data_IF_077941032188
#
_entry.id   IF_077941032188
#
_cell.length_a   1.000
_cell.length_b   1.000
_cell.length_c   1.000
_cell.angle_alpha   90.00
_cell.angle_beta   90.00
_cell.angle_gamma   90.00
#
_symmetry.space_group_name_H-M   'P 1'
#
loop_
_entity.id
_entity.type
_entity.pdbx_description
1 polymer ?
#
# COMPACT_ATOMS: atom_id res chain seq x y z
N UNK A 1 -16.07 16.90 -0.71
CA UNK A 1 -16.82 16.81 -2.07
C UNK A 1 -17.54 16.05 -2.60
N UNK A 2 -16.55 14.82 -2.90
CA UNK A 2 -17.19 13.72 -3.53
C UNK A 2 -18.19 12.81 -2.46
N UNK A 3 -17.74 13.00 -1.80
CA UNK A 3 -19.06 11.99 -0.45
C UNK A 3 -20.37 13.21 -0.62
N UNK A 4 -20.50 14.36 -0.10
CA UNK A 4 -21.70 15.08 -0.37
C UNK A 4 -22.39 15.08 -1.71
N UNK A 5 -21.61 15.19 -3.32
CA UNK A 5 -22.03 15.22 -4.55
C UNK A 5 -22.85 14.00 -4.70
N UNK A 6 -22.26 12.67 -4.54
CA UNK A 6 -22.67 11.44 -4.57
C UNK A 6 -23.07 10.88 -3.79
N UNK A 7 -24.82 10.49 -3.33
CA UNK A 7 -25.35 9.87 -2.20
C UNK A 7 -24.78 8.31 -2.60
N UNK A 8 -24.78 8.02 -0.76
CA UNK A 8 -24.70 6.72 -0.52
C UNK A 8 -22.99 5.67 -1.64
N UNK A 9 -22.22 7.23 -1.86
CA UNK A 9 -20.76 7.01 -1.63
C UNK A 9 -20.34 5.95 -0.55
N UNK A 10 -19.73 5.12 -0.76
CA UNK A 10 -19.12 4.54 0.80
C UNK A 10 -17.72 5.00 0.80
N UNK A 11 -17.20 5.86 0.18
CA UNK A 11 -15.39 6.67 0.26
C UNK A 11 -14.53 5.42 0.73
N UNK A 12 -13.37 5.89 0.61
CA UNK A 12 -12.04 5.38 0.00
C UNK A 12 -11.03 5.64 0.75
N UNK A 13 -9.64 5.36 0.38
CA UNK A 13 -8.60 6.23 0.68
C UNK A 13 -8.70 7.43 -0.10
N UNK A 14 -8.77 6.80 -1.67
CA UNK A 14 -8.93 7.28 -3.05
C UNK A 14 -9.65 8.63 -2.68
N UNK A 15 -11.00 8.26 -2.11
CA UNK A 15 -11.51 9.66 -1.68
C UNK A 15 -11.24 10.56 -1.39
N UNK A 16 -11.00 10.31 -0.21
CA UNK A 16 -9.99 11.36 1.38
C UNK A 16 -9.01 11.65 0.81
N UNK A 17 -8.22 11.14 -0.42
CA UNK A 17 -6.93 11.76 -0.93
C UNK A 17 -7.54 13.27 -1.90
N UNK A 18 -8.17 13.15 -2.46
CA UNK A 18 -8.95 13.80 -3.67
C UNK A 18 -9.49 15.06 -2.42
N UNK A 19 -10.07 14.66 -1.53
CA UNK A 19 -10.62 15.89 -0.64
C UNK A 19 -9.62 17.14 0.09
N UNK A 20 -8.42 15.79 0.47
CA UNK A 20 -7.41 16.60 1.02
C UNK A 20 -6.63 17.13 -0.05
N UNK A 21 -6.42 16.81 -0.93
CA UNK A 21 -5.65 18.17 -1.95
C UNK A 21 -6.37 19.56 -2.55
N UNK A 22 -7.71 19.26 -2.28
CA UNK A 22 -8.52 20.15 -3.13
C UNK A 22 -8.31 20.73 -1.71
N UNK A 23 -8.55 20.46 -0.18
CA UNK A 23 -8.36 21.59 0.76
C UNK A 23 -7.13 22.44 0.71
N UNK A 24 -6.15 21.29 0.25
CA UNK A 24 -4.43 21.61 -0.03
C UNK A 24 -4.37 23.00 -0.44
N UNK A 25 -5.11 22.74 -2.26
CA UNK A 25 -4.58 23.39 -3.24
C UNK A 25 -5.65 24.51 -2.44
N UNK A 26 -6.87 24.51 -1.97
CA UNK A 26 -7.80 25.81 -1.68
C UNK A 26 -7.53 26.99 -0.62
N UNK A 27 -6.75 26.18 0.13
CA UNK A 27 -5.66 26.86 1.15
C UNK A 27 -4.73 27.71 1.41
N UNK A 28 -4.44 28.88 1.76
CA UNK A 28 -3.22 29.97 1.33
C UNK A 28 -2.48 29.39 2.49
N UNK A 29 -1.08 28.75 2.17
CA UNK A 29 0.01 28.24 2.71
C UNK A 29 0.04 26.99 3.23
N UNK A 30 -1.25 26.22 2.54
CA UNK A 30 -1.51 24.70 2.74
C UNK A 30 -0.65 23.76 1.93
N UNK A 31 -0.13 22.84 2.56
CA UNK A 31 0.31 21.75 1.92
C UNK A 31 -0.15 20.41 2.37
N UNK A 32 0.02 19.31 1.42
CA UNK A 32 -0.59 18.18 1.37
C UNK A 32 0.86 17.20 1.47
N UNK A 33 0.81 16.31 2.43
CA UNK A 33 2.00 14.88 2.33
C UNK A 33 0.93 13.90 1.72
N UNK A 34 0.93 13.36 0.93
CA UNK A 34 0.62 12.09 0.33
C UNK A 34 1.31 10.84 1.09
N UNK A 35 0.40 9.80 1.29
CA UNK A 35 0.66 8.07 1.97
C UNK A 35 1.14 7.87 1.22
N UNK A 36 1.35 6.24 1.46
CA UNK A 36 1.45 4.97 1.16
C UNK A 36 1.75 4.87 0.03
N UNK A 37 1.30 5.14 -1.41
CA UNK A 37 1.59 4.87 -2.57
C UNK A 37 2.85 5.90 -3.53
N UNK A 38 3.92 6.77 -2.57
CA UNK A 38 4.58 7.34 -3.39
C UNK A 38 5.72 6.52 -2.56
N UNK A 39 6.60 6.79 -3.42
CA UNK A 39 8.27 6.05 -3.23
C UNK A 39 9.06 6.44 -2.36
N UNK A 40 8.94 8.26 -2.04
CA UNK A 40 9.42 8.92 -0.65
C UNK A 40 8.67 7.78 0.55
N UNK A 41 8.07 7.86 0.72
CA UNK A 41 7.04 7.44 1.96
C UNK A 41 7.19 5.68 2.22
N UNK A 42 7.50 4.96 1.18
CA UNK A 42 8.25 3.54 1.33
C UNK A 42 9.60 3.61 1.61
N UNK A 43 10.58 4.60 0.87
CA UNK A 43 11.95 4.55 1.18
C UNK A 43 11.68 5.00 3.09
N UNK A 44 10.71 6.00 3.93
CA UNK A 44 10.85 6.63 5.26
C UNK A 44 10.88 5.42 5.99
N UNK A 45 9.77 4.65 5.55
CA UNK A 45 9.03 3.35 6.44
C UNK A 45 10.24 2.60 6.15
N UNK A 46 11.25 2.39 5.55
CA UNK A 46 12.58 1.36 6.33
C UNK A 46 12.87 1.44 7.40
N UNK A 47 12.74 2.27 7.72
CA UNK A 47 13.30 2.64 9.50
C UNK A 47 13.05 1.50 10.16
N UNK A 48 11.68 1.13 9.89
CA UNK A 48 10.78 -0.04 10.56
C UNK A 48 11.44 -1.88 10.46
N UNK A 49 11.97 -2.08 8.75
CA UNK A 49 13.31 -2.76 8.63
C UNK A 49 14.45 -2.87 9.11
N UNK A 50 15.15 -2.01 8.98
CA UNK A 50 16.64 -1.59 9.48
C UNK A 50 16.03 -1.92 10.94
N UNK A 51 15.36 -1.32 11.43
CA UNK A 51 15.23 -1.61 13.40
C UNK A 51 15.00 -3.28 13.62
N UNK A 52 14.02 -3.87 12.53
CA UNK A 52 14.03 -5.41 12.78
C UNK A 52 15.31 -6.28 12.46
N UNK A 53 16.14 -5.54 11.39
CA UNK A 53 17.37 -6.36 11.14
C UNK A 53 18.28 -6.42 12.20
N UNK A 54 18.28 -5.47 12.74
CA UNK A 54 19.17 -5.36 14.08
C UNK A 54 18.61 -6.19 15.28
N UNK A 55 16.94 -6.19 15.62
CA UNK A 55 17.07 -7.11 16.59
C UNK A 55 16.71 -8.79 16.32
N UNK A 56 16.67 -8.69 15.09
CA UNK A 56 16.52 -9.95 14.36
C UNK A 56 18.52 -10.61 14.66
N UNK A 57 19.58 -9.75 14.17
CA UNK A 57 20.71 -10.10 15.02
C UNK A 57 21.08 -10.13 15.75
N UNK A 58 20.46 -9.42 16.83
CA UNK A 58 20.38 -9.57 18.58
C UNK A 58 19.59 -10.86 19.04
N UNK A 59 18.54 -11.20 18.56
CA UNK A 59 18.63 -12.36 18.61
C UNK A 59 18.92 -13.91 18.12
N UNK A 60 20.09 -13.36 16.83
CA UNK A 60 20.59 -14.92 16.54
C UNK A 60 20.00 -15.45 15.34
N UNK A 61 18.99 -14.46 14.83
CA UNK A 61 18.32 -15.31 13.69
C UNK A 61 17.68 -14.28 12.89
N UNK A 62 17.58 -15.02 11.65
CA UNK A 62 17.10 -14.15 10.63
C UNK A 62 15.96 -14.44 9.55
N UNK A 63 14.91 -14.08 8.85
CA UNK A 63 13.49 -14.36 8.74
C UNK A 63 13.48 -14.93 7.29
N UNK A 64 13.03 -16.08 7.08
CA UNK A 64 12.94 -17.23 6.27
C UNK A 64 11.64 -16.41 5.42
N UNK A 65 10.45 -15.76 6.15
CA UNK A 65 9.22 -14.95 5.33
C UNK A 65 9.22 -14.15 6.22
N UNK A 66 9.05 -12.85 4.94
CA UNK A 66 8.78 -11.76 5.76
C UNK A 66 7.30 -11.63 5.04
N UNK A 67 6.21 -11.10 6.30
CA UNK A 67 4.72 -10.86 5.45
C UNK A 67 4.35 -9.36 6.00
N UNK A 68 4.04 -8.64 5.44
CA UNK A 68 3.55 -7.66 5.69
C UNK A 68 2.01 -7.36 5.24
N UNK A 69 1.31 -6.31 5.80
CA UNK A 69 -0.01 -5.51 5.48
C UNK A 69 -0.07 -4.90 4.46
N UNK A 70 -1.11 -5.25 3.68
CA UNK A 70 -0.68 -4.16 2.04
C UNK A 70 -2.01 -3.33 1.95
N UNK A 71 -1.68 -1.92 2.30
CA UNK A 71 -2.96 -1.11 1.62
C UNK A 71 -2.29 -0.28 0.56
N UNK A 72 -1.74 0.72 0.28
CA UNK A 72 -0.61 1.22 -0.51
C UNK A 72 0.49 0.80 -1.35
N UNK A 73 1.02 0.21 0.11
CA UNK A 73 1.97 -0.74 -0.05
C UNK A 73 3.49 -0.40 1.31
N UNK A 74 3.04 0.82 1.58
CA UNK A 74 4.07 1.32 2.15
C UNK A 74 4.69 0.76 3.80
N UNK A 75 3.46 -0.55 4.30
CA UNK A 75 4.11 -1.21 5.61
C UNK A 75 4.70 -1.86 4.68
N UNK A 76 4.50 -2.32 4.21
CA UNK A 76 4.91 -4.15 3.30
C UNK A 76 6.23 -3.48 2.90
N UNK A 77 6.69 -2.56 2.34
CA UNK A 77 7.61 -2.01 1.84
C UNK A 77 9.19 -1.43 3.03
N UNK A 78 8.39 -1.37 4.28
CA UNK A 78 8.73 0.01 5.20
C UNK A 78 9.55 -1.96 5.86
N UNK A 79 9.03 -2.63 6.33
CA UNK A 79 9.39 -3.75 6.97
C UNK A 79 10.02 -5.37 6.05
N UNK A 80 9.89 -5.19 4.56
CA UNK A 80 10.80 -5.89 3.46
C UNK A 80 11.66 -5.73 2.77
N UNK A 81 11.68 -4.23 2.67
CA UNK A 81 12.93 -3.75 1.39
C UNK A 81 14.45 -3.80 2.10
N UNK A 82 14.29 -3.52 3.76
CA UNK A 82 15.96 -3.74 4.39
C UNK A 82 16.15 -5.15 3.74
N UNK A 83 15.45 -6.31 4.33
CA UNK A 83 15.94 -7.78 3.91
C UNK A 83 15.75 -7.93 2.65
N UNK A 84 15.11 -7.55 1.60
CA UNK A 84 15.16 -7.69 0.11
C UNK A 84 16.51 -7.35 -0.27
N UNK A 85 17.18 -6.52 0.10
CA UNK A 85 18.42 -6.45 -0.05
C UNK A 85 19.47 -7.09 -0.27
N UNK A 86 19.05 -8.00 1.00
CA UNK A 86 20.63 -9.36 0.94
C UNK A 86 20.04 -10.18 -0.15
N UNK A 87 19.04 -10.53 -0.67
CA UNK A 87 18.02 -11.32 -1.48
C UNK A 87 18.94 -10.74 -2.77
N UNK A 88 18.89 -9.47 -3.13
CA UNK A 88 19.96 -9.12 -4.21
C UNK A 88 21.20 -9.03 -4.38
N UNK A 89 21.87 -9.29 -3.19
CA UNK A 89 23.25 -9.22 -3.04
C UNK A 89 23.61 -11.02 -3.02
N UNK A 90 22.32 -11.61 -3.46
CA UNK A 90 22.67 -13.22 -3.24
C UNK A 90 23.20 -13.73 -1.84
N UNK A 91 22.94 -13.29 -0.58
CA UNK A 91 23.63 -13.44 0.56
C UNK A 91 22.23 -14.59 1.27
N UNK A 92 21.02 -13.91 0.86
CA UNK A 92 19.78 -14.34 1.51
C UNK A 92 18.72 -14.68 0.05
N UNK A 93 17.57 -15.85 0.92
CA UNK A 93 16.81 -16.30 -0.18
C UNK A 93 15.37 -16.20 0.87
N UNK A 94 15.24 -14.68 1.68
CA UNK A 94 14.18 -14.45 2.10
C UNK A 94 12.90 -14.61 1.37
N UNK A 95 11.78 -15.36 1.52
CA UNK A 95 10.43 -15.20 0.62
C UNK A 95 9.85 -13.92 1.27
N UNK A 96 9.02 -12.66 0.41
CA UNK A 96 8.31 -11.59 0.78
C UNK A 96 7.14 -12.09 0.28
N UNK A 97 6.25 -11.48 1.33
CA UNK A 97 4.28 -11.73 1.25
C UNK A 97 3.67 -10.37 1.10
N UNK A 98 3.38 -9.94 0.51
CA UNK A 98 2.22 -9.18 0.87
C UNK A 98 0.99 -9.55 0.93
N UNK A 99 0.13 -9.63 2.40
CA UNK A 99 -1.49 -9.88 2.74
C UNK A 99 -1.86 -8.80 2.31
N UNK A 100 -3.23 -8.56 1.34
CA UNK A 100 -3.87 -7.73 0.98
C UNK A 100 -5.47 -8.11 1.47
N UNK A 101 -6.03 -6.82 1.76
CA UNK A 101 -7.69 -7.40 1.48
C UNK A 101 -8.92 -8.18 0.55
N UNK A 102 -9.26 -9.29 0.68
CA UNK A 102 -10.18 -9.85 -0.23
C UNK A 102 -11.46 -8.85 -0.92
N UNK A 103 -11.61 -7.60 -0.13
CA UNK A 103 -12.34 -6.27 -0.58
C UNK A 103 -11.51 -5.82 -1.20
N UNK A 104 -10.10 -5.32 -1.15
CA UNK A 104 -9.22 -4.36 -2.40
C UNK A 104 -8.18 -5.27 -2.67
N UNK A 105 -8.69 -6.82 -4.02
CA UNK A 105 -7.10 -7.60 -4.51
C UNK A 105 -6.39 -6.50 -5.28
N UNK A 106 -5.94 -5.93 -5.12
CA UNK A 106 -5.08 -5.24 -6.36
C UNK A 106 -3.96 -5.57 -6.54
N UNK A 107 -3.48 -6.04 -5.96
CA UNK A 107 -2.16 -7.19 -6.26
C UNK A 107 -2.40 -8.69 -6.99
N UNK A 108 -3.66 -9.07 -6.03
CA UNK A 108 -3.89 -10.67 -6.88
C UNK A 108 -5.23 -10.37 -7.96
N UNK A 109 -5.85 -9.61 -8.40
CA UNK A 109 -7.27 -9.71 -9.28
C UNK A 109 -6.79 -8.28 -9.85
N UNK A 110 -6.12 -6.77 -9.24
CA UNK A 110 -5.64 -5.86 -10.35
C UNK A 110 -4.75 -5.81 -11.34
N UNK A 111 -5.24 -4.71 -12.06
CA UNK A 111 -4.25 -4.94 -13.77
C UNK A 111 -3.28 -3.61 -13.43
N UNK A 112 -2.07 -4.28 -14.10
CA UNK A 112 -0.76 -3.81 -14.26
C UNK A 112 -1.04 -2.26 -15.28
N UNK A 113 -0.99 -1.08 -14.46
CA UNK A 113 -1.46 -0.30 -15.88
C UNK A 113 -1.14 1.47 -15.22
N UNK A 114 -1.43 2.27 -15.82
CA UNK A 114 -1.15 3.82 -15.76
C UNK A 114 -2.51 4.03 -14.71
N UNK A 115 -2.39 4.41 -13.83
CA UNK A 115 -3.73 5.28 -12.97
C UNK A 115 -3.40 5.96 -11.75
N UNK A 116 -4.46 7.33 -11.26
CA UNK A 116 -4.68 8.19 -10.17
C UNK A 116 -4.49 7.55 -8.96
N UNK A 117 -3.78 8.13 -7.82
CA UNK A 117 -3.24 7.52 -6.35
C UNK A 117 -4.59 7.95 -5.54
N UNK A 118 -5.85 8.53 -6.57
CA UNK A 118 -6.71 9.24 -6.13
C UNK A 118 -7.96 9.47 -6.64
N UNK A 119 -9.52 9.47 -6.56
CA UNK A 119 -10.59 8.90 -6.95
C UNK A 119 -10.70 10.10 -8.09
N UNK A 120 -10.66 11.68 -8.03
CA UNK A 120 -10.82 12.81 -8.67
C UNK A 120 -9.33 12.80 -9.93
N UNK A 121 -8.27 12.34 -9.46
CA UNK A 121 -7.52 12.21 -11.17
C UNK A 121 -6.18 13.27 -10.29
N UNK A 122 -6.51 14.17 -9.32
CA UNK A 122 -5.52 15.28 -9.00
C UNK A 122 -4.09 14.76 -8.73
N UNK A 123 -3.66 13.26 -8.23
CA UNK A 123 -2.21 13.12 -8.16
C UNK A 123 -1.99 12.92 -9.44
N UNK A 124 -0.58 12.80 -9.83
CA UNK A 124 0.21 12.48 -10.99
C UNK A 124 -0.25 10.92 -11.60
N UNK A 125 -0.56 10.48 -12.64
CA UNK A 125 -0.38 8.63 -13.14
C UNK A 125 1.02 8.43 -12.52
N UNK A 126 0.93 6.86 -12.05
CA UNK A 126 2.16 6.31 -11.37
C UNK A 126 1.54 5.02 -12.52
N UNK A 127 2.53 4.16 -12.52
CA UNK A 127 2.18 2.89 -13.46
C UNK A 127 1.96 1.70 -11.66
N UNK A 128 0.93 1.04 -11.69
CA UNK A 128 0.79 0.42 -10.64
C UNK A 128 -0.81 -0.58 -10.92
N UNK A 129 -0.35 -1.78 -10.19
CA UNK A 129 -1.50 -2.57 -9.97
C UNK A 129 -2.82 -1.80 -9.10
N UNK A 130 -3.74 -2.09 -9.91
CA UNK A 130 -4.92 -1.35 -9.96
C UNK A 130 -6.44 -1.91 -9.96
N UNK A 131 -7.34 -1.69 -9.51
CA UNK A 131 -8.68 -1.64 -9.33
C UNK A 131 -9.19 -0.99 -10.02
N UNK A 132 -8.89 0.62 -10.26
CA UNK A 132 -9.09 1.45 -10.72
C UNK A 132 -9.41 2.67 -9.56
N UNK A 133 -8.96 3.88 -10.01
CA UNK A 133 -9.26 4.76 -9.29
C UNK A 133 -10.72 5.69 -8.56
N UNK A 134 -11.29 5.41 -9.68
CA UNK A 134 -12.89 4.71 -9.50
C UNK A 134 -13.71 3.63 -8.48
N UNK A 135 -12.54 2.97 -8.06
CA UNK A 135 -13.12 1.25 -7.13
C UNK A 135 -13.63 1.95 -5.98
N UNK A 136 -14.76 1.59 -5.64
CA UNK A 136 -15.36 1.58 -4.28
C UNK A 136 -15.29 0.12 -3.76
N UNK A 137 -14.26 0.47 -2.29
CA UNK A 137 -14.92 -1.20 -1.81
C UNK A 137 -15.38 -1.62 -1.04
N UNK A 138 -15.92 -2.78 -0.21
CA UNK A 138 -16.71 -2.79 0.52
C UNK A 138 -17.26 -2.21 1.57
N UNK A 139 -17.64 -1.81 2.50
CA UNK A 139 -17.99 -0.99 3.86
C UNK A 139 -17.66 -2.11 5.04
N UNK A 140 -16.09 -2.87 4.96
CA UNK A 140 -15.83 -3.35 6.09
C UNK A 140 -14.60 -2.46 6.72
N UNK A 141 -14.88 -2.78 8.13
CA UNK A 141 -13.49 -2.28 9.18
C UNK A 141 -12.19 -2.78 8.23
N UNK A 142 -11.36 -1.89 7.39
CA UNK A 142 -10.12 -2.97 7.04
C UNK A 142 -8.75 -1.39 7.32
N UNK A 143 -8.87 -0.89 8.74
CA UNK A 143 -7.96 0.05 8.92
C UNK A 143 -6.89 0.60 8.13
N UNK A 144 -7.29 1.50 7.10
CA UNK A 144 -6.18 1.92 6.22
C UNK A 144 -6.00 0.96 4.84
N UNK A 145 -6.64 -0.15 4.75
CA UNK A 145 -6.24 -0.97 3.74
C UNK A 145 -7.34 -1.05 2.73
N UNK A 146 -8.44 -0.29 2.62
CA UNK A 146 -9.32 -0.16 1.54
C UNK A 146 -8.89 1.43 0.76
N UNK A 147 -7.63 0.49 0.13
CA UNK A 147 -7.09 1.33 -1.18
C UNK A 147 -7.22 0.51 -2.75
N UNK A 148 -7.68 1.65 -3.73
CA UNK A 148 -7.59 0.65 -5.04
C UNK A 148 -6.07 0.66 -5.70
N UNK A 149 -4.67 0.90 -5.30
CA UNK A 149 -3.97 0.69 -6.10
C UNK A 149 -3.17 0.26 -4.78
N UNK A 150 -1.87 0.08 -5.70
CA UNK A 150 -0.44 -0.15 -5.11
C UNK A 150 0.71 0.41 -5.29
N UNK A 151 1.48 1.01 -4.63
CA UNK A 151 3.12 2.09 -4.98
C UNK A 151 3.90 1.77 -6.26
N UNK A 152 4.34 2.38 -7.06
CA UNK A 152 4.94 1.87 -8.09
C UNK A 152 6.11 1.44 -8.10
N UNK A 153 6.95 1.37 -6.91
CA UNK A 153 8.15 0.10 -6.75
C UNK A 153 7.79 -1.48 -5.79
N UNK A 154 7.13 -1.00 -5.26
CA UNK A 154 6.00 -2.55 -5.22
C UNK A 154 5.57 -3.18 -6.37
N UNK A 155 4.36 -2.60 -7.01
CA UNK A 155 4.44 -3.01 -8.20
C UNK A 155 5.28 -3.25 -9.10
N UNK A 156 6.03 -3.24 -9.45
CA UNK A 156 7.56 -3.40 -10.36
C UNK A 156 8.00 -4.96 -9.77
N UNK A 157 8.13 -4.55 -8.07
CA UNK A 157 8.81 -5.89 -7.54
C UNK A 157 7.93 -6.79 -7.53
N UNK A 158 6.96 -7.00 -7.91
CA UNK A 158 5.72 -7.73 -7.94
C UNK A 158 5.99 -8.38 -9.15
N UNK A 159 6.07 -7.62 -10.57
CA UNK A 159 5.55 -7.65 -11.83
C UNK A 159 7.30 -8.49 -12.09
N UNK A 160 8.05 -8.54 -11.39
CA UNK A 160 9.83 -8.59 -11.07
C UNK A 160 9.63 -10.06 -10.70
N UNK A 161 8.92 -11.02 -10.18
CA UNK A 161 8.69 -11.92 -8.98
C UNK A 161 9.33 -12.11 -8.02
N UNK A 162 9.81 -10.55 -7.41
CA UNK A 162 10.57 -10.66 -5.99
C UNK A 162 9.88 -10.53 -4.68
N UNK A 163 8.27 -10.47 -4.98
CA UNK A 163 7.17 -10.68 -3.87
C UNK A 163 6.24 -11.43 -4.31
N UNK A 164 5.34 -12.53 -3.48
CA UNK A 164 4.78 -12.65 -3.49
C UNK A 164 3.05 -11.94 -2.98
N UNK A 165 2.24 -12.09 -3.44
CA UNK A 165 0.66 -11.59 -2.78
C UNK A 165 -0.32 -12.44 -2.80
N UNK A 166 -1.00 -12.64 -1.65
CA UNK A 166 -2.13 -13.26 -0.41
C UNK A 166 -3.27 -12.06 -0.59
N UNK A 167 -4.67 -12.38 -1.01
CA UNK A 167 -6.07 -11.85 -0.37
C UNK A 167 -6.49 -12.58 0.66
N UNK A 168 -6.79 -11.96 2.14
CA UNK A 168 -7.29 -12.67 3.27
C UNK A 168 -8.68 -11.95 3.16
N UNK A 169 -9.47 -12.81 3.41
CA UNK A 169 -10.55 -12.57 4.33
C UNK A 169 -10.11 -11.69 5.46
N UNK A 170 -11.34 -10.80 6.01
CA UNK A 170 -10.90 -10.09 6.97
C UNK A 170 -12.42 -9.98 7.93
N UNK A 171 -12.56 -11.18 8.68
CA UNK A 171 -13.93 -11.57 9.18
C UNK A 171 -14.33 -10.64 10.28
N UNK A 172 -15.52 -9.97 10.49
CA UNK A 172 -16.22 -9.33 11.52
C UNK A 172 -15.79 -9.59 12.79
N UNK A 173 -16.16 -11.19 12.71
CA UNK A 173 -15.78 -11.90 13.99
C UNK A 173 -14.50 -11.96 15.26
N UNK A 174 -13.64 -11.28 14.25
CA UNK A 174 -12.55 -11.32 14.90
C UNK A 174 -12.14 -10.28 15.81
N UNK A 175 -13.35 -9.02 15.84
CA UNK A 175 -13.62 -7.63 16.49
C UNK A 175 -14.66 -7.32 17.53
N UNK A 176 -15.37 -8.75 18.34
CA UNK A 176 -16.24 -8.77 18.77
C UNK A 176 -15.73 -9.57 20.24
#
# INVERSE_FOLDING_TARGET
RILTDTPNHQGSLGTAISEAVELAMSTPNCKYTLGSVMNHVSLHQTVIGLEAEKQMEMAGEYPDVVIGCFGGGSNFAGISFPFMRHNFTGERNTRFVAAEPASCPKLTRGELRYDFGDEAGYTPLMPMYTLGHSFSPANIHAGGLRYHGAGTVVSQLKLDGFMEAVDCFINDEWYK
#
